data_IF_009884537992
#
_entry.id   IF_009884537992
#
_cell.length_a   1.000
_cell.length_b   1.000
_cell.length_c   1.000
_cell.angle_alpha   90.00
_cell.angle_beta   90.00
_cell.angle_gamma   90.00
#
_symmetry.space_group_name_H-M   'P 1'
#
loop_
_entity.id
_entity.type
_entity.pdbx_description
1 polymer ?
#
# COMPACT_ATOMS: atom_id res chain seq x y z
N UNK A 1 -30.78 -11.69 -29.46
CA UNK A 1 -29.38 -12.41 -29.15
C UNK A 1 -29.61 -11.45 -27.91
N UNK A 2 -28.70 -12.48 -26.88
CA UNK A 2 -28.33 -11.99 -25.53
C UNK A 2 -27.00 -11.36 -25.89
N UNK A 3 -26.37 -9.79 -25.33
CA UNK A 3 -25.25 -9.62 -25.82
C UNK A 3 -24.37 -10.37 -24.28
N UNK A 4 -24.24 -11.08 -24.20
CA UNK A 4 -23.44 -11.64 -22.64
C UNK A 4 -22.68 -10.18 -22.69
N UNK A 5 -23.14 -9.65 -21.26
CA UNK A 5 -21.82 -8.84 -20.74
C UNK A 5 -20.81 -9.35 -19.96
N UNK A 6 -19.46 -9.47 -20.47
CA UNK A 6 -18.27 -9.78 -19.92
C UNK A 6 -18.23 -9.06 -18.11
N UNK A 7 -18.80 -10.04 -17.78
CA UNK A 7 -18.77 -9.31 -16.08
C UNK A 7 -17.01 -9.49 -15.92
N UNK A 8 -16.38 -7.74 -15.62
CA UNK A 8 -15.03 -7.47 -15.52
C UNK A 8 -15.08 -8.49 -14.14
N UNK A 9 -13.71 -9.53 -13.85
CA UNK A 9 -13.84 -9.81 -12.15
C UNK A 9 -13.55 -8.24 -11.37
N UNK A 10 -14.17 -8.20 -10.46
CA UNK A 10 -14.03 -6.38 -9.95
C UNK A 10 -12.39 -7.06 -9.43
N UNK A 11 -11.86 -8.11 -8.77
CA UNK A 11 -10.73 -7.86 -8.35
C UNK A 11 -9.62 -7.56 -9.50
N UNK A 12 -9.49 -7.91 -10.32
CA UNK A 12 -8.72 -7.79 -11.35
C UNK A 12 -7.82 -6.16 -11.68
N UNK A 13 -8.64 -5.30 -11.16
CA UNK A 13 -7.57 -4.26 -10.56
C UNK A 13 -6.67 -3.91 -9.51
N UNK A 14 -7.17 -5.04 -8.39
CA UNK A 14 -6.62 -5.30 -7.17
C UNK A 14 -5.26 -6.12 -7.67
N UNK A 15 -5.58 -6.80 -8.50
CA UNK A 15 -4.78 -7.93 -9.01
C UNK A 15 -3.28 -7.33 -10.38
N UNK A 16 -3.64 -6.22 -10.96
CA UNK A 16 -2.94 -5.66 -11.53
C UNK A 16 -2.18 -4.82 -11.11
N UNK A 17 -2.15 -3.97 -9.78
CA UNK A 17 -1.52 -3.07 -9.01
C UNK A 17 -0.86 -3.99 -7.98
N UNK A 18 -1.07 -5.20 -7.87
CA UNK A 18 -0.12 -6.08 -7.36
C UNK A 18 0.74 -6.42 -8.44
N UNK A 19 0.29 -6.97 -9.50
CA UNK A 19 1.65 -6.69 -10.47
C UNK A 19 2.42 -5.87 -10.74
N UNK A 20 1.77 -4.76 -11.10
CA UNK A 20 2.46 -3.74 -11.40
C UNK A 20 3.30 -3.36 -9.99
N UNK A 21 3.29 -3.44 -9.04
CA UNK A 21 3.77 -3.29 -7.86
C UNK A 21 5.45 -4.14 -7.90
N UNK A 22 5.09 -5.45 -7.63
CA UNK A 22 6.29 -6.61 -8.09
C UNK A 22 6.60 -6.50 -9.55
N UNK A 23 5.74 -6.45 -10.60
CA UNK A 23 7.05 -6.27 -11.74
C UNK A 23 8.13 -5.28 -12.07
N UNK A 24 7.60 -4.01 -11.33
CA UNK A 24 8.32 -2.79 -10.93
C UNK A 24 9.32 -2.63 -10.06
N UNK A 25 8.81 -3.69 -9.10
CA UNK A 25 10.06 -3.88 -8.15
C UNK A 25 11.62 -4.72 -8.56
N UNK A 26 10.76 -5.89 -9.53
CA UNK A 26 11.83 -6.50 -10.37
C UNK A 26 12.62 -5.65 -11.40
N UNK A 27 11.80 -5.11 -12.14
CA UNK A 27 12.58 -4.28 -13.59
C UNK A 27 13.37 -3.80 -12.62
N UNK A 28 12.83 -2.56 -11.64
CA UNK A 28 14.60 -1.55 -11.18
C UNK A 28 15.38 -2.61 -10.64
N UNK A 29 15.41 -3.70 -9.98
CA UNK A 29 16.91 -4.24 -10.45
C UNK A 29 17.96 -3.75 -11.52
N UNK A 30 17.62 -3.46 -12.45
CA UNK A 30 18.27 -3.49 -13.78
C UNK A 30 18.68 -1.91 -13.53
N UNK A 31 18.21 -0.81 -12.48
CA UNK A 31 18.47 0.56 -12.87
C UNK A 31 19.24 0.96 -11.66
N UNK A 32 19.72 2.42 -11.83
CA UNK A 32 20.43 3.21 -10.88
C UNK A 32 19.46 3.70 -9.69
N UNK A 33 19.35 2.87 -8.53
CA UNK A 33 18.51 3.26 -7.39
C UNK A 33 19.04 4.55 -7.05
N UNK A 34 19.66 5.61 -7.53
CA UNK A 34 19.79 7.03 -7.23
C UNK A 34 19.04 7.66 -8.42
N UNK A 35 18.49 7.25 -9.58
CA UNK A 35 17.61 7.72 -10.58
C UNK A 35 16.46 7.73 -9.69
N UNK A 36 15.57 6.62 -9.02
CA UNK A 36 14.29 5.57 -8.60
C UNK A 36 13.81 6.74 -7.14
N UNK A 37 14.68 6.63 -6.21
CA UNK A 37 15.07 6.42 -4.85
C UNK A 37 13.79 8.05 -4.65
N UNK A 38 13.30 7.90 -3.59
CA UNK A 38 12.87 9.35 -2.58
C UNK A 38 13.87 10.14 -1.96
N UNK A 39 14.14 11.23 -2.52
CA UNK A 39 14.87 11.98 -1.47
C UNK A 39 13.98 13.61 -1.28
N UNK A 40 13.90 13.83 -0.29
CA UNK A 40 13.20 15.28 0.42
C UNK A 40 13.41 16.10 -0.41
N UNK A 41 14.60 16.96 -0.96
CA UNK A 41 15.36 17.93 -2.02
C UNK A 41 14.22 18.01 -3.40
N UNK A 42 14.16 16.54 -3.78
CA UNK A 42 13.45 16.26 -5.41
C UNK A 42 11.74 16.32 -5.31
N UNK A 43 11.21 15.75 -4.20
CA UNK A 43 10.08 15.01 -3.77
C UNK A 43 8.78 16.09 -4.88
N UNK A 44 9.23 17.62 -4.88
CA UNK A 44 8.17 18.11 -5.62
C UNK A 44 9.10 18.63 -6.92
N UNK A 45 10.27 18.69 -7.29
CA UNK A 45 10.88 19.21 -8.45
C UNK A 45 10.83 17.86 -9.63
N UNK A 46 10.64 16.53 -8.82
CA UNK A 46 10.99 14.85 -9.87
C UNK A 46 9.58 13.87 -9.04
N UNK A 47 8.66 14.55 -9.12
CA UNK A 47 7.43 13.89 -8.74
C UNK A 47 7.00 12.57 -8.96
N UNK A 48 7.68 12.56 -9.78
CA UNK A 48 7.82 10.49 -10.40
C UNK A 48 8.42 9.57 -9.57
N UNK A 49 9.33 10.11 -8.32
CA UNK A 49 10.14 9.46 -7.32
C UNK A 49 8.94 9.09 -6.42
N UNK A 50 7.52 10.10 -6.02
CA UNK A 50 6.74 9.40 -5.45
C UNK A 50 5.96 8.13 -5.48
N UNK A 51 6.33 7.81 -6.82
CA UNK A 51 5.75 6.32 -7.61
C UNK A 51 7.51 5.41 -8.15
N UNK A 52 8.12 6.13 -8.38
CA UNK A 52 9.37 4.76 -8.33
C UNK A 52 10.10 4.41 -7.00
N UNK A 53 10.27 5.32 -6.43
CA UNK A 53 11.07 4.92 -4.48
C UNK A 53 10.20 3.76 -4.20
N UNK A 54 9.39 2.93 -4.64
CA UNK A 54 8.66 1.80 -4.41
C UNK A 54 8.86 0.95 -4.35
N UNK A 55 10.04 0.99 -6.36
CA UNK A 55 10.74 -0.28 -6.53
C UNK A 55 11.85 -0.43 -6.40
N UNK A 56 12.08 0.54 -5.26
CA UNK A 56 13.70 0.58 -4.93
C UNK A 56 14.12 -0.45 -4.04
N UNK A 57 15.13 -1.09 -3.90
CA UNK A 57 15.05 -2.48 -2.80
C UNK A 57 16.75 -2.30 -2.63
N UNK A 58 17.29 -1.84 -1.15
CA UNK A 58 18.45 -2.53 -0.90
C UNK A 58 19.14 -3.17 -1.04
N UNK A 59 18.71 -4.72 -0.57
CA UNK A 59 19.16 -5.99 -0.29
C UNK A 59 18.48 -7.20 -1.22
N UNK A 60 18.55 -8.54 -1.42
CA UNK A 60 17.96 -9.48 -1.87
C UNK A 60 17.09 -9.66 -0.35
N UNK A 61 17.06 -9.91 0.59
CA UNK A 61 16.48 -9.72 1.74
C UNK A 61 15.03 -8.88 1.65
N UNK A 62 15.64 -7.78 1.37
CA UNK A 62 14.29 -6.64 1.73
C UNK A 62 13.27 -6.88 0.08
N UNK A 63 13.68 -7.16 -0.86
CA UNK A 63 12.83 -7.43 -1.82
C UNK A 63 12.55 -8.60 -1.94
N UNK A 64 12.87 -9.56 -1.82
CA UNK A 64 12.51 -10.59 -1.16
C UNK A 64 11.22 -10.96 -0.34
N UNK A 65 11.14 -10.24 0.94
CA UNK A 65 10.00 -9.72 1.96
C UNK A 65 8.80 -8.85 1.35
N UNK A 66 9.31 -7.80 0.42
CA UNK A 66 8.32 -7.25 -0.21
C UNK A 66 7.26 -7.49 -1.21
N UNK A 67 8.56 -8.53 -2.31
CA UNK A 67 7.88 -9.37 -3.12
C UNK A 67 6.41 -10.59 -2.70
N UNK A 68 7.12 -11.24 -0.64
CA UNK A 68 6.20 -11.53 -0.31
C UNK A 68 4.87 -11.47 -0.13
N UNK A 69 5.48 -9.96 1.03
CA UNK A 69 4.39 -9.15 1.31
C UNK A 69 3.34 -8.60 -0.17
N UNK A 70 3.92 -8.31 -1.28
CA UNK A 70 2.87 -8.48 -2.26
C UNK A 70 1.98 -8.97 -2.83
N UNK A 71 2.60 -10.46 -2.91
CA UNK A 71 1.57 -11.91 -2.67
C UNK A 71 1.08 -11.88 -2.06
N UNK A 72 0.78 -12.09 -0.32
CA UNK A 72 0.23 -11.88 0.55
C UNK A 72 -1.33 -10.97 0.51
N UNK A 73 -0.97 -9.37 0.30
CA UNK A 73 -1.87 -8.71 -0.07
C UNK A 73 -2.41 -8.75 -1.28
N UNK A 74 -1.88 -9.66 -2.04
CA UNK A 74 -2.84 -9.51 -3.44
C UNK A 74 -3.82 -10.58 -2.96
N UNK A 75 -3.54 -11.88 -2.64
CA UNK A 75 -4.19 -12.97 -1.72
C UNK A 75 -5.09 -12.15 -0.82
N UNK A 76 -4.94 -11.43 0.40
CA UNK A 76 -5.73 -10.61 0.90
C UNK A 76 -7.18 -9.80 0.05
N UNK A 77 -6.66 -8.94 -0.52
CA UNK A 77 -7.76 -8.42 -1.03
C UNK A 77 -8.73 -9.01 -1.84
N UNK A 78 -8.55 -10.57 -2.69
CA UNK A 78 -9.19 -11.42 -2.98
C UNK A 78 -10.07 -11.85 -1.72
N UNK A 79 -9.47 -12.22 -0.34
CA UNK A 79 -10.09 -12.98 -0.28
C UNK A 79 -11.72 -11.68 0.65
N UNK A 80 -10.63 -10.08 0.90
CA UNK A 80 -11.44 -9.39 1.20
C UNK A 80 -12.29 -9.20 0.01
N UNK A 81 -12.36 -8.78 -1.28
CA UNK A 81 -13.33 -8.72 -1.73
C UNK A 81 -12.98 -7.20 -2.40
N UNK A 82 -11.61 -6.97 -2.35
CA UNK A 82 -11.22 -5.45 -3.30
C UNK A 82 -11.69 -5.36 -4.64
N UNK A 83 -13.00 -4.53 -4.84
CA UNK A 83 -12.58 -4.45 -6.36
C UNK A 83 -12.19 -3.05 -6.53
N UNK A 84 -12.85 -2.73 -7.71
CA UNK A 84 -11.97 -1.60 -8.47
C UNK A 84 -12.06 -0.08 -7.35
N UNK A 85 -12.94 -0.03 -6.27
CA UNK A 85 -12.58 1.59 -5.30
C UNK A 85 -11.74 1.19 -4.34
N UNK A 86 -11.30 -0.36 -4.20
CA UNK A 86 -10.45 -0.38 -3.13
C UNK A 86 -8.94 -0.48 -4.02
N UNK A 87 -8.60 -1.03 -4.98
CA UNK A 87 -7.74 -0.71 -6.34
C UNK A 87 -7.20 0.79 -6.23
N UNK A 88 -8.02 1.68 -6.81
CA UNK A 88 -8.11 2.91 -7.06
C UNK A 88 -8.05 3.54 -5.64
N UNK A 89 -8.43 3.27 -3.73
CA UNK A 89 -8.05 4.08 -3.27
C UNK A 89 -6.32 3.67 -2.92
N UNK A 90 -6.11 2.41 -2.98
CA UNK A 90 -4.85 1.79 -3.10
C UNK A 90 -3.72 2.80 -4.19
N UNK A 91 -4.17 2.66 -5.11
CA UNK A 91 -3.61 3.53 -6.48
C UNK A 91 -3.34 4.99 -5.93
N UNK A 92 -4.10 5.26 -5.26
CA UNK A 92 -4.12 7.02 -4.68
C UNK A 92 -3.32 7.11 -3.54
N UNK A 93 -3.10 6.16 -2.76
CA UNK A 93 -2.90 5.90 -1.36
C UNK A 93 -0.94 6.26 -2.03
N UNK A 94 -0.53 6.04 -3.06
CA UNK A 94 0.69 5.41 -3.64
C UNK A 94 1.97 6.98 -3.26
N UNK A 95 1.10 7.49 -4.21
CA UNK A 95 1.79 9.10 -4.39
C UNK A 95 1.74 9.92 -2.81
N UNK A 96 0.68 9.18 -2.11
CA UNK A 96 0.54 10.60 -1.05
C UNK A 96 1.28 9.54 -0.03
N UNK A 97 1.76 8.43 -0.25
CA UNK A 97 2.75 7.66 1.16
C UNK A 97 4.06 8.59 0.85
N UNK A 98 4.32 8.55 0.32
CA UNK A 98 6.15 9.03 -0.22
C UNK A 98 5.75 10.71 -0.20
N UNK A 99 4.88 11.56 -0.32
CA UNK A 99 4.53 13.10 -0.03
C UNK A 99 4.61 12.91 1.60
N UNK A 100 4.25 12.06 1.69
CA UNK A 100 3.85 12.51 3.43
C UNK A 100 5.36 11.91 4.24
N UNK A 101 6.34 11.35 3.59
CA UNK A 101 7.48 11.48 4.37
C UNK A 101 8.47 12.53 4.59
N UNK A 102 7.87 13.85 3.61
CA UNK A 102 8.16 15.13 4.33
C UNK A 102 8.07 15.48 5.82
N UNK A 103 7.35 14.97 6.20
CA UNK A 103 6.95 14.88 7.67
C UNK A 103 8.05 14.55 8.52
N UNK A 104 9.21 13.88 7.91
CA UNK A 104 9.83 13.19 8.49
C UNK A 104 11.01 13.89 8.28
N UNK A 105 12.31 15.05 8.31
CA UNK A 105 12.83 15.89 8.16
C UNK A 105 13.90 15.60 8.02
N UNK A 106 14.67 14.07 8.65
CA UNK A 106 15.65 13.72 9.20
C UNK A 106 15.98 12.28 8.15
N UNK A 107 14.83 12.24 7.33
CA UNK A 107 14.78 10.83 6.36
C UNK A 107 15.22 11.58 4.81
N UNK A 108 16.64 11.36 4.42
CA UNK A 108 17.59 11.66 3.65
C UNK A 108 16.96 11.01 2.16
N UNK A 109 16.55 9.89 2.21
CA UNK A 109 16.47 8.69 0.99
C UNK A 109 15.47 7.60 1.61
N UNK A 110 14.12 7.72 0.64
CA UNK A 110 13.57 6.33 1.23
C UNK A 110 13.87 5.69 -0.62
N UNK A 111 13.65 4.24 0.17
CA UNK A 111 13.11 3.09 -1.26
C UNK A 111 12.32 1.75 -0.64
N UNK A 112 11.72 0.96 -1.44
CA UNK A 112 10.99 -0.01 -0.92
C UNK A 112 9.11 0.09 -0.98
N UNK A 113 8.74 -1.23 -1.23
CA UNK A 113 7.24 -1.63 -1.64
C UNK A 113 6.85 -1.59 0.27
N UNK A 114 7.34 -1.25 1.06
CA UNK A 114 6.61 -1.86 2.19
C UNK A 114 5.53 -0.66 2.78
N UNK A 115 5.78 0.54 2.88
CA UNK A 115 4.95 1.69 2.70
C UNK A 115 3.72 1.98 2.02
N UNK A 116 3.69 1.03 0.75
CA UNK A 116 2.45 1.04 -0.26
C UNK A 116 2.10 -0.44 0.25
N UNK A 117 2.30 -1.66 0.96
CA UNK A 117 1.94 -2.61 1.58
C UNK A 117 1.58 -2.12 2.59
N UNK A 118 1.60 -1.32 3.13
CA UNK A 118 0.87 -1.04 4.09
C UNK A 118 -0.17 -0.43 3.90
N UNK A 119 -0.65 0.72 3.18
CA UNK A 119 -1.56 1.08 2.31
C UNK A 119 -2.61 0.25 2.24
N UNK A 120 -1.86 -0.85 1.14
CA UNK A 120 -2.93 -1.70 1.08
C UNK A 120 -3.48 -2.59 1.86
N UNK A 121 -2.59 -2.64 3.11
CA UNK A 121 -3.56 -3.51 4.12
C UNK A 121 -4.28 -2.44 5.25
N UNK A 122 -4.50 -1.29 5.18
CA UNK A 122 -5.51 -0.42 5.62
C UNK A 122 -6.37 -0.40 5.10
N UNK A 123 -6.71 -0.20 3.58
CA UNK A 123 -7.46 -0.58 2.47
C UNK A 123 -8.00 -1.72 2.89
N UNK A 124 -7.15 -3.01 2.40
CA UNK A 124 -8.49 -4.40 2.32
C UNK A 124 -8.75 -4.53 3.98
N UNK A 125 -8.17 -3.99 5.09
CA UNK A 125 -8.89 -4.11 6.11
C UNK A 125 -9.82 -3.37 6.08
N UNK A 126 -10.29 -2.30 6.14
CA UNK A 126 -11.25 -1.40 5.49
C UNK A 126 -12.57 -2.00 5.21
N UNK A 127 -11.91 -2.58 4.12
CA UNK A 127 -13.01 -3.44 3.16
C UNK A 127 -13.77 -4.35 3.72
N UNK A 128 -13.10 -5.00 4.57
CA UNK A 128 -13.63 -6.39 5.24
C UNK A 128 -14.45 -5.67 7.00
N UNK A 129 -13.55 -4.40 7.50
CA UNK A 129 -14.14 -3.95 8.84
C UNK A 129 -15.81 -3.54 7.96
N UNK A 130 -15.69 -3.12 7.13
CA UNK A 130 -17.18 -2.18 6.32
C UNK A 130 -18.05 -3.22 6.07
N UNK A 131 -18.36 -4.44 5.46
CA UNK A 131 -18.67 -5.99 5.13
C UNK A 131 -19.85 -5.93 5.94
N UNK A 132 -19.96 -7.04 5.26
CA UNK A 132 -21.29 -7.60 6.14
C UNK A 132 -21.02 -8.09 8.08
N UNK A 133 -21.88 -8.08 8.71
CA UNK A 133 -21.97 -8.42 10.00
C UNK A 133 -21.53 -10.05 10.43
N UNK A 134 -20.53 -10.03 10.76
CA UNK A 134 -19.80 -11.47 11.29
C UNK A 134 -18.20 -11.51 11.63
N UNK A 135 -17.85 -12.76 11.05
CA UNK A 135 -16.56 -13.28 10.94
C UNK A 135 -15.38 -12.02 10.22
N UNK A 136 -16.18 -11.85 9.45
CA UNK A 136 -15.21 -10.55 8.40
C UNK A 136 -14.93 -9.21 8.59
N UNK A 137 -15.86 -9.06 9.68
CA UNK A 137 -15.74 -7.83 10.22
C UNK A 137 -14.54 -7.47 11.34
N UNK A 138 -14.41 -8.81 11.95
CA UNK A 138 -13.77 -9.69 13.25
C UNK A 138 -12.13 -9.58 12.76
N UNK A 139 -11.98 -9.79 11.50
CA UNK A 139 -10.84 -10.43 10.95
C UNK A 139 -10.58 -8.85 10.41
N UNK A 140 -11.23 -7.88 9.77
CA UNK A 140 -11.13 -6.08 9.77
C UNK A 140 -10.69 -5.52 10.96
N UNK A 141 -11.32 -5.85 11.90
CA UNK A 141 -10.64 -5.25 13.07
C UNK A 141 -9.33 -5.48 13.39
N UNK A 142 -9.49 -7.09 13.57
CA UNK A 142 -8.08 -7.32 13.90
C UNK A 142 -6.64 -7.48 13.11
N UNK A 143 -6.88 -7.01 11.94
CA UNK A 143 -6.25 -6.54 10.77
C UNK A 143 -5.24 -4.61 11.04
N UNK A 144 -6.68 -4.02 11.04
CA UNK A 144 -6.57 -2.52 11.50
C UNK A 144 -5.94 -2.43 13.13
N UNK A 145 -6.31 -3.16 13.98
CA UNK A 145 -5.70 -3.06 15.47
C UNK A 145 -4.26 -3.84 15.98
N UNK A 146 -3.75 -4.57 14.58
CA UNK A 146 -2.62 -5.07 14.46
C UNK A 146 -1.35 -4.23 13.96
N UNK A 147 -2.11 -3.87 12.87
CA UNK A 147 -1.42 -2.44 11.85
C UNK A 147 -1.20 -1.36 12.90
N UNK A 148 -2.24 -0.54 13.71
CA UNK A 148 -1.56 0.23 14.52
C UNK A 148 -0.80 -0.09 15.36
N UNK A 149 -0.94 -1.08 16.36
CA UNK A 149 -0.05 -1.84 17.20
C UNK A 149 1.55 -1.97 16.31
N UNK A 150 1.70 -2.68 15.47
CA UNK A 150 2.60 -2.49 14.73
C UNK A 150 3.16 -1.21 14.46
N UNK A 151 2.77 -0.17 14.25
CA UNK A 151 2.74 1.21 14.20
C UNK A 151 3.24 1.91 15.21
N UNK A 152 2.82 1.36 16.77
CA UNK A 152 3.29 2.04 17.72
C UNK A 152 4.67 1.53 18.15
N UNK A 153 5.14 0.27 18.12
CA UNK A 153 5.90 -0.70 18.08
C UNK A 153 7.41 0.29 17.32
N UNK A 154 6.94 0.40 16.15
CA UNK A 154 7.69 0.93 15.53
C UNK A 154 8.34 2.21 15.92
N UNK A 155 7.40 3.59 16.42
CA UNK A 155 7.80 4.60 16.66
C UNK A 155 7.95 5.40 15.64
N UNK A 156 7.38 5.69 15.06
CA UNK A 156 7.63 6.75 13.50
C UNK A 156 7.93 8.10 13.90
N UNK A 157 7.96 8.24 15.19
CA UNK A 157 8.34 9.63 15.61
C UNK A 157 9.84 9.52 16.40
N UNK A 158 10.47 8.31 16.53
CA UNK A 158 11.86 8.60 17.10
C UNK A 158 12.95 9.03 16.48
N UNK A 159 12.53 8.80 14.79
CA UNK A 159 13.60 8.98 14.03
C UNK A 159 13.42 8.37 12.41
N UNK A 160 14.29 8.33 12.00
CA UNK A 160 14.08 8.35 10.43
C UNK A 160 13.96 7.10 10.00
N UNK A 161 15.11 6.43 10.53
CA UNK A 161 15.36 4.68 9.99
C UNK A 161 15.74 3.93 11.82
N UNK A 162 15.04 2.66 11.96
CA UNK A 162 15.30 1.78 12.71
C UNK A 162 16.14 0.58 12.31
N UNK A 163 17.17 0.40 13.17
CA UNK A 163 17.52 -1.18 13.24
C UNK A 163 16.61 -2.22 13.87
N UNK A 164 16.52 -3.20 13.11
CA UNK A 164 15.54 -4.63 13.36
C UNK A 164 16.42 -5.56 13.64
N UNK A 165 16.54 -6.62 14.82
CA UNK A 165 17.47 -7.89 14.14
C UNK A 165 16.65 -8.62 13.72
N UNK A 166 17.73 -9.49 12.83
CA UNK A 166 17.16 -10.20 11.63
C UNK A 166 16.94 -9.58 10.11
N UNK A 167 17.22 -8.47 9.72
CA UNK A 167 17.47 -7.09 8.56
C UNK A 167 18.43 -6.61 8.30
N UNK A 168 18.97 -7.21 7.09
CA UNK A 168 20.29 -6.30 6.52
C UNK A 168 20.23 -4.93 5.92
N UNK A 169 18.73 -4.41 6.75
CA UNK A 169 18.91 -2.76 6.28
C UNK A 169 17.72 -2.63 7.81
N UNK A 170 18.30 -1.00 7.55
CA UNK A 170 17.63 -0.17 8.22
C UNK A 170 16.00 0.12 7.87
N UNK A 171 14.87 -0.18 8.55
CA UNK A 171 12.96 0.01 7.94
C UNK A 171 13.53 1.50 8.56
N UNK A 172 12.20 2.21 7.55
CA UNK A 172 12.19 3.66 7.52
C UNK A 172 10.23 3.41 7.84
N UNK A 173 10.25 3.42 9.80
CA UNK A 173 8.82 3.32 10.04
C UNK A 173 7.71 4.80 10.12
N UNK A 174 8.74 5.77 9.37
CA UNK A 174 7.46 7.04 8.99
C UNK A 174 6.93 6.71 7.60
N UNK A 175 7.37 5.60 6.86
CA UNK A 175 6.37 5.28 5.30
C UNK A 175 5.70 4.11 5.78
N UNK A 176 5.86 3.55 6.89
CA UNK A 176 4.91 2.12 7.06
C UNK A 176 3.95 3.55 7.61
N UNK A 177 4.23 4.26 8.77
CA UNK A 177 2.67 5.16 8.97
C UNK A 177 1.98 6.02 8.07
N UNK A 178 2.98 6.68 7.05
CA UNK A 178 2.30 7.27 5.98
C UNK A 178 1.43 6.65 5.28
N UNK A 179 1.80 5.05 4.96
CA UNK A 179 1.20 4.40 4.32
C UNK A 179 -0.17 3.77 4.47
N UNK A 180 0.07 3.55 5.98
CA UNK A 180 -1.17 2.97 6.54
C UNK A 180 -1.99 4.03 6.86
N UNK A 181 -2.03 5.71 6.94
CA UNK A 181 -3.01 6.51 6.98
C UNK A 181 -3.66 7.02 5.13
N UNK A 182 -2.75 7.08 4.55
CA UNK A 182 -2.77 7.10 3.45
C UNK A 182 -3.75 6.40 2.62
N UNK A 183 -3.56 5.02 2.75
CA UNK A 183 -4.72 4.09 2.72
C UNK A 183 -5.87 3.98 3.39
N UNK A 184 -6.05 4.55 4.46
CA UNK A 184 -7.05 4.10 5.29
C UNK A 184 -8.18 5.69 4.73
N UNK A 185 -7.22 6.53 4.46
CA UNK A 185 -7.76 7.72 4.35
C UNK A 185 -8.24 8.13 2.53
N UNK A 186 -8.02 7.21 1.63
CA UNK A 186 -8.13 7.19 0.24
C UNK A 186 -9.22 5.81 0.58
N UNK A 187 -9.29 4.87 1.50
CA UNK A 187 -10.00 4.20 1.44
C UNK A 187 -11.83 5.01 1.98
N UNK A 188 -11.89 5.88 2.98
CA UNK A 188 -12.80 6.60 3.19
C UNK A 188 -13.48 7.02 2.05
N UNK A 189 -12.24 7.84 1.49
CA UNK A 189 -12.76 9.03 0.38
C UNK A 189 -13.02 8.37 -1.23
N UNK A 190 -12.47 7.02 -1.22
CA UNK A 190 -13.15 6.06 -2.41
C UNK A 190 -14.43 5.84 -2.24
N UNK A 191 -14.73 5.53 -0.90
CA UNK A 191 -16.26 4.97 -0.56
C UNK A 191 -16.18 3.14 -0.64
N UNK A 192 -14.88 2.81 -0.05
CA UNK A 192 -14.22 1.23 0.00
C UNK A 192 -15.45 0.88 1.34
N UNK A 193 -16.16 -0.65 0.79
CA UNK A 193 -16.60 -1.15 2.21
C UNK A 193 -18.09 -0.38 2.25
N UNK A 194 -18.83 0.54 1.01
CA UNK A 194 -20.30 0.95 0.94
C UNK A 194 -21.05 0.19 -0.05
N UNK A 195 -21.85 -0.19 0.18
CA UNK A 195 -22.90 -1.02 -1.00
C UNK A 195 -23.11 -0.20 -2.27
N UNK A 196 -23.06 -1.00 -3.38
CA UNK A 196 -23.64 -0.06 -4.34
C UNK A 196 -24.95 0.10 -4.74
N UNK A 197 -24.76 1.96 -4.28
CA UNK A 197 -25.93 2.25 -4.50
C UNK A 197 -26.65 1.90 -5.73
N UNK A 198 -27.45 1.89 -5.84
CA UNK A 198 -28.12 0.71 -6.93
C UNK A 198 -29.02 1.97 -7.63
N UNK A 199 -28.47 2.14 -8.91
CA UNK A 199 -29.18 2.72 -9.95
C UNK A 199 -30.69 2.23 -10.10
N UNK A 200 -31.51 2.46 -9.28
CA UNK A 200 -33.03 2.06 -9.26
C UNK A 200 -33.93 3.29 -9.01
N UNK A 201 -34.45 3.76 -9.61
CA UNK A 201 -35.32 4.53 -9.70
C UNK A 201 -35.22 5.97 -10.74
N UNK A 202 -35.49 5.71 -11.61
CA UNK A 202 -35.83 7.02 -13.03
C UNK A 202 -36.81 6.32 -14.09
#
# INVERSE_FOLDING_TARGET
MSVARLRVRPELAWWGLSALAAGGALAAQALDPAALRWQPELALTEPWRCISAAWVHWSGLHLAANLAGTALLAALGTVAGCGQRAALAWALAWPITHVALLLQPALMAYGGLSGLLHAGVAVAGWQLLRGELGQRQVIGAALLAGLVLKLLLEAPWQGPLRTVAGWDIAIAPMAHASGSTAGWLCALVCGVGKPARNAAGG
#
